data_IF_471502873916
#
_entry.id   IF_471502873916
#
_cell.length_a   1.000
_cell.length_b   1.000
_cell.length_c   1.000
_cell.angle_alpha   90.00
_cell.angle_beta   90.00
_cell.angle_gamma   90.00
#
_symmetry.space_group_name_H-M   'P 1'
#
loop_
_entity.id
_entity.type
_entity.pdbx_description
1 polymer ?
#
# COMPACT_ATOMS: atom_id res chain seq x y z
N UNK A 1 4.70 -2.23 12.45
CA UNK A 1 3.69 -2.43 10.99
C UNK A 1 4.07 -1.87 9.95
N UNK A 2 4.50 -2.45 8.81
CA UNK A 2 5.54 -1.75 7.89
C UNK A 2 4.43 -1.00 6.89
N UNK A 3 5.20 0.26 7.02
CA UNK A 3 4.73 1.62 6.01
C UNK A 3 5.00 1.57 4.73
N UNK A 4 4.79 2.40 3.59
CA UNK A 4 5.63 2.80 2.71
C UNK A 4 4.80 3.58 1.27
N UNK A 5 5.21 4.01 0.50
CA UNK A 5 4.64 5.26 -0.17
C UNK A 5 4.38 4.56 -1.86
N UNK A 6 3.17 4.47 -1.97
CA UNK A 6 3.15 4.05 -3.45
C UNK A 6 2.53 5.16 -4.20
N UNK A 7 3.01 4.71 -5.59
CA UNK A 7 2.69 5.94 -6.56
C UNK A 7 1.72 5.12 -7.52
N UNK A 8 0.41 5.96 -7.12
CA UNK A 8 -1.24 5.59 -8.26
C UNK A 8 -0.31 5.99 -9.59
N UNK A 9 -1.39 5.05 -10.65
CA UNK A 9 -1.35 5.66 -12.07
C UNK A 9 -1.02 7.37 -12.19
N UNK A 10 -1.69 8.11 -11.76
CA UNK A 10 -1.71 9.51 -11.79
C UNK A 10 -0.40 10.18 -11.46
N UNK A 11 0.06 9.55 -11.20
CA UNK A 11 1.41 10.17 -10.36
C UNK A 11 1.67 10.30 -9.32
N UNK A 12 0.57 10.44 -8.14
CA UNK A 12 0.11 10.84 -7.19
C UNK A 12 0.85 9.74 -6.04
N UNK A 13 1.30 10.07 -4.58
CA UNK A 13 1.52 9.34 -4.07
C UNK A 13 1.08 8.92 -3.05
N UNK A 14 0.55 7.92 -2.44
CA UNK A 14 -0.53 7.63 -1.42
C UNK A 14 0.44 6.78 0.36
N UNK A 15 0.30 6.71 1.28
CA UNK A 15 0.72 6.06 2.57
C UNK A 15 0.03 4.71 2.16
N UNK A 16 0.57 3.51 2.11
CA UNK A 16 0.01 2.16 2.02
C UNK A 16 0.60 1.18 3.16
N UNK A 17 0.21 0.80 3.84
CA UNK A 17 0.26 -0.18 4.80
C UNK A 17 0.39 -1.99 4.10
N UNK A 18 1.24 -2.53 4.53
CA UNK A 18 1.60 -4.13 5.03
C UNK A 18 0.12 -4.90 5.75
N UNK A 19 -1.13 -5.17 4.95
CA UNK A 19 -1.74 -6.18 6.24
C UNK A 19 -1.25 -7.26 6.91
N UNK A 20 -0.82 -8.09 5.46
CA UNK A 20 -0.18 -9.53 5.55
C UNK A 20 0.63 -9.85 4.38
N UNK A 21 1.23 -10.42 4.42
CA UNK A 21 1.84 -11.48 3.35
C UNK A 21 2.24 -12.81 3.52
N UNK A 22 1.89 -13.48 2.35
CA UNK A 22 1.79 -15.02 2.39
C UNK A 22 2.61 -15.70 1.37
N UNK A 23 2.82 -16.55 0.35
CA UNK A 23 3.96 -17.25 -0.19
C UNK A 23 3.00 -16.96 -1.82
N UNK A 24 1.85 -16.83 -1.30
CA UNK A 24 0.99 -16.42 -2.52
C UNK A 24 1.19 -14.73 -2.86
N UNK A 25 1.14 -14.13 -1.68
CA UNK A 25 1.57 -12.38 -2.32
C UNK A 25 1.26 -11.92 -1.12
N UNK A 26 1.77 -10.57 -1.26
CA UNK A 26 1.14 -9.82 -0.39
C UNK A 26 0.13 -8.95 -0.54
N UNK A 27 -1.14 -8.52 1.21
CA UNK A 27 -2.01 -7.27 0.69
C UNK A 27 -2.20 -6.34 1.33
N UNK A 28 -2.23 -5.61 0.71
CA UNK A 28 -1.81 -3.90 0.89
C UNK A 28 -3.33 -3.26 1.52
N UNK A 29 -3.47 -2.67 1.89
CA UNK A 29 -4.50 -1.57 2.06
C UNK A 29 -3.51 0.79 2.21
N UNK A 30 -4.39 0.88 1.09
CA UNK A 30 -4.78 2.29 0.76
C UNK A 30 -4.70 2.92 2.72
N UNK A 31 -3.64 4.12 3.52
CA UNK A 31 -4.61 4.48 4.58
C UNK A 31 -5.19 5.81 3.76
N UNK A 32 -4.87 6.38 2.39
CA UNK A 32 -5.32 7.75 2.64
C UNK A 32 -5.62 7.94 0.97
N UNK A 33 -7.30 7.75 0.79
CA UNK A 33 -8.14 7.67 -0.26
C UNK A 33 -9.53 9.05 0.30
N UNK A 34 -9.13 9.89 0.24
CA UNK A 34 -10.97 10.74 0.44
C UNK A 34 -10.97 11.56 -1.19
#
# INVERSE_FOLDING_TARGET
>A
KLRFWIQLPNGQWELGKLQSSSEDGSHLILLEGK
#
